data_IF_592429944060
#
_entry.id   IF_592429944060
#
_cell.length_a   1.000
_cell.length_b   1.000
_cell.length_c   1.000
_cell.angle_alpha   90.00
_cell.angle_beta   90.00
_cell.angle_gamma   90.00
#
_symmetry.space_group_name_H-M   'P 1'
#
loop_
_entity.id
_entity.type
_entity.pdbx_description
1 polymer ?
#
# COMPACT_ATOMS: atom_id res chain seq x y z
N UNK A 1 20.42 -19.80 9.17
CA UNK A 1 19.44 -19.08 9.30
C UNK A 1 18.71 -18.78 8.03
N UNK A 2 17.73 -20.18 7.14
CA UNK A 2 17.12 -19.50 6.32
C UNK A 2 16.39 -18.44 6.10
N UNK A 3 17.05 -17.50 5.17
CA UNK A 3 15.87 -16.16 4.58
C UNK A 3 14.97 -16.24 4.62
N UNK A 4 14.12 -15.69 5.69
CA UNK A 4 12.70 -15.44 5.50
C UNK A 4 12.25 -15.12 4.03
N UNK A 5 11.82 -16.02 2.66
CA UNK A 5 11.64 -15.99 1.64
C UNK A 5 10.65 -15.12 1.38
N UNK A 6 10.74 -13.60 1.93
CA UNK A 6 9.89 -12.71 1.86
C UNK A 6 9.84 -12.35 0.41
N UNK A 7 9.26 -12.62 -0.25
CA UNK A 7 8.95 -12.21 -1.60
C UNK A 7 8.80 -11.11 -2.24
N UNK A 8 9.61 -10.53 -2.34
CA UNK A 8 9.59 -8.83 -2.42
C UNK A 8 8.86 -8.61 -3.48
N UNK A 9 7.80 -8.07 -2.76
CA UNK A 9 6.83 -7.50 -3.49
C UNK A 9 7.13 -6.29 -4.91
N UNK A 10 7.57 -6.42 -6.05
CA UNK A 10 8.10 -5.71 -6.85
C UNK A 10 7.31 -4.12 -7.59
N UNK A 11 7.06 -2.76 -7.44
CA UNK A 11 5.66 -2.01 -7.66
C UNK A 11 4.59 -2.65 -8.76
N UNK A 12 5.17 -3.56 -9.49
CA UNK A 12 4.61 -3.61 -10.80
C UNK A 12 3.71 -4.69 -10.51
N UNK A 13 4.27 -6.13 -9.22
CA UNK A 13 3.14 -6.73 -8.63
C UNK A 13 2.29 -6.07 -7.98
N UNK A 14 2.70 -5.12 -7.10
CA UNK A 14 1.44 -4.68 -6.09
C UNK A 14 0.79 -3.50 -6.25
N UNK A 15 1.16 -3.03 -7.78
CA UNK A 15 0.34 -1.86 -8.57
C UNK A 15 -1.43 -3.42 -9.45
N UNK A 16 -0.73 -4.40 -9.60
CA UNK A 16 -1.30 -5.26 -10.48
C UNK A 16 -2.06 -6.08 -9.34
N UNK A 17 -1.53 -5.82 -7.93
CA UNK A 17 -2.43 -6.15 -6.62
C UNK A 17 -3.81 -6.05 -6.23
N UNK A 18 -3.32 -3.98 -6.15
CA UNK A 18 -4.33 -3.08 -5.99
C UNK A 18 -5.49 -3.07 -6.92
N UNK A 19 -4.95 -3.36 -8.30
CA UNK A 19 -6.24 -3.14 -9.35
C UNK A 19 -6.94 -4.25 -9.31
N UNK A 20 -6.35 -5.45 -8.84
CA UNK A 20 -6.71 -7.31 -8.78
C UNK A 20 -7.96 -6.79 -7.64
N UNK A 21 -7.94 -6.36 -6.31
CA UNK A 21 -8.61 -5.73 -5.51
C UNK A 21 -9.73 -5.21 -5.66
N UNK A 22 -9.58 -4.12 -6.56
CA UNK A 22 -10.86 -3.31 -6.89
C UNK A 22 -11.70 -4.28 -8.30
N UNK A 23 -10.96 -5.22 -9.13
CA UNK A 23 -12.00 -5.88 -9.24
C UNK A 23 -12.62 -6.99 -8.86
N UNK A 24 -11.62 -7.65 -7.80
CA UNK A 24 -12.49 -9.06 -7.43
C UNK A 24 -13.21 -8.32 -6.12
N UNK A 25 -14.08 -8.31 -5.40
CA UNK A 25 -14.49 -7.53 -4.35
C UNK A 25 -14.39 -8.58 -3.55
N UNK A 26 -15.27 -8.48 -2.44
CA UNK A 26 -15.22 -9.55 -1.05
C UNK A 26 -16.21 -10.32 -1.25
N UNK A 27 -17.10 -10.65 -2.43
CA UNK A 27 -18.39 -11.50 -2.54
C UNK A 27 -17.88 -12.35 -3.60
N UNK A 28 -16.89 -12.35 -4.47
CA UNK A 28 -16.35 -13.15 -5.63
C UNK A 28 -15.79 -14.61 -4.65
N UNK A 29 -16.32 -15.53 -5.54
CA UNK A 29 -15.85 -16.77 -4.91
C UNK A 29 -14.65 -16.36 -5.65
N UNK A 30 -13.43 -17.84 -4.63
CA UNK A 30 -11.89 -17.83 -5.61
C UNK A 30 -11.38 -16.17 -5.18
N UNK A 31 -11.86 -15.36 -4.99
CA UNK A 31 -11.34 -13.94 -5.01
C UNK A 31 -10.07 -14.38 -4.85
N UNK A 32 -8.85 -14.84 -3.54
CA UNK A 32 -7.60 -14.69 -3.77
C UNK A 32 -7.34 -15.92 -4.92
N UNK A 33 -7.12 -17.10 -5.04
CA UNK A 33 -7.11 -17.37 -6.71
C UNK A 33 -6.98 -16.42 -7.71
N UNK A 34 -7.95 -15.86 -8.00
CA UNK A 34 -8.00 -14.82 -9.04
C UNK A 34 -7.07 -13.57 -8.93
N UNK A 35 -6.99 -13.17 -7.94
CA UNK A 35 -5.65 -12.06 -7.16
C UNK A 35 -4.48 -12.90 -7.75
N UNK A 36 -3.89 -14.02 -7.41
CA UNK A 36 -2.85 -14.47 -7.47
C UNK A 36 -2.34 -14.94 -9.03
N UNK A 37 -3.94 -14.89 -9.69
CA UNK A 37 -3.50 -15.29 -10.83
C UNK A 37 -3.37 -13.88 -11.62
N UNK A 38 -4.26 -12.83 -11.55
CA UNK A 38 -3.72 -11.52 -11.99
C UNK A 38 -2.64 -10.95 -12.12
N UNK A 39 -1.84 -10.90 -10.54
CA UNK A 39 -0.41 -10.74 -10.33
C UNK A 39 0.59 -11.42 -10.72
N UNK A 40 0.44 -12.78 -10.86
CA UNK A 40 1.10 -13.84 -11.83
C UNK A 40 2.45 -13.73 -10.63
N UNK A 41 2.93 -15.13 -10.39
CA UNK A 41 4.19 -15.12 -10.23
C UNK A 41 4.37 -15.05 -8.10
N UNK A 42 3.28 -15.06 -7.67
CA UNK A 42 2.75 -14.92 -6.41
C UNK A 42 1.49 -16.02 -6.02
N UNK A 43 2.05 -16.58 -4.52
CA UNK A 43 1.08 -17.67 -4.54
C UNK A 43 -0.33 -17.01 -3.88
N UNK A 44 -1.02 -17.64 -3.58
CA UNK A 44 -2.30 -17.35 -2.45
C UNK A 44 -2.09 -17.16 -1.33
N UNK A 45 -1.41 -17.80 -0.49
CA UNK A 45 -0.92 -17.46 0.91
C UNK A 45 -0.28 -16.25 0.52
N UNK A 46 0.61 -15.92 -0.46
CA UNK A 46 1.46 -14.66 -0.16
C UNK A 46 0.56 -13.50 -0.59
N UNK A 47 -0.45 -13.32 -1.51
CA UNK A 47 -1.28 -12.17 -1.48
C UNK A 47 -1.78 -12.54 -0.32
N UNK A 48 -2.34 -13.36 0.38
CA UNK A 48 -3.57 -13.32 1.70
C UNK A 48 -2.67 -12.37 2.70
N UNK A 49 -1.13 -13.09 2.81
CA UNK A 49 -0.34 -12.30 3.52
C UNK A 49 -0.35 -10.35 3.57
N UNK A 50 -0.53 -10.10 2.11
CA UNK A 50 0.04 -8.61 1.22
C UNK A 50 -1.28 -8.29 1.88
N UNK A 51 -2.48 -8.57 1.65
CA UNK A 51 -3.51 -7.91 2.03
C UNK A 51 -3.38 -7.93 3.68
N UNK A 52 -3.26 -8.62 4.49
CA UNK A 52 -3.24 -8.37 5.99
C UNK A 52 -2.41 -7.13 6.47
N UNK A 53 -0.96 -7.15 5.74
CA UNK A 53 -0.29 -6.28 6.08
C UNK A 53 -0.81 -4.72 5.29
N UNK A 54 -1.77 -4.75 4.30
CA UNK A 54 -2.37 -3.72 3.83
C UNK A 54 -3.67 -3.08 5.14
N UNK A 55 -4.48 -4.33 5.25
CA UNK A 55 -5.20 -3.83 6.50
C UNK A 55 -4.85 -3.45 7.62
N UNK A 56 -3.74 -3.85 7.72
CA UNK A 56 -2.76 -3.32 9.40
C UNK A 56 -2.37 -1.98 8.96
N UNK A 57 -1.85 -1.60 7.53
CA UNK A 57 -1.41 -0.15 7.55
C UNK A 57 -2.74 0.74 7.56
N UNK A 58 -4.19 0.60 6.52
CA UNK A 58 -5.06 1.71 6.76
C UNK A 58 -5.95 1.68 8.21
N UNK A 59 -5.52 1.11 8.89
CA UNK A 59 -5.81 0.94 10.24
C UNK A 59 -5.26 1.29 11.11
N UNK A 60 -3.86 1.49 11.03
CA UNK A 60 -3.07 2.29 11.44
C UNK A 60 -3.02 3.64 11.18
N UNK A 61 -3.18 4.25 9.84
CA UNK A 61 -3.60 5.36 9.29
C UNK A 61 -4.66 6.28 9.59
N UNK A 62 -5.62 5.34 9.85
CA UNK A 62 -6.87 5.43 10.52
C UNK A 62 -7.19 6.29 11.57
N UNK A 63 -6.30 5.15 12.52
CA UNK A 63 -5.96 5.28 14.48
C UNK A 63 -5.17 6.42 14.78
N UNK A 64 -4.58 7.65 13.01
CA UNK A 64 -4.17 8.61 13.67
C UNK A 64 -2.79 7.96 14.18
N UNK A 65 -2.09 6.87 14.18
CA UNK A 65 -0.52 6.48 14.45
C UNK A 65 0.35 5.96 13.46
N UNK A 66 0.12 7.07 12.02
CA UNK A 66 0.86 6.96 11.16
C UNK A 66 1.81 8.22 11.39
N UNK A 67 3.18 8.38 11.84
CA UNK A 67 4.39 9.24 11.55
C UNK A 67 4.08 9.26 10.00
N UNK A 68 3.47 10.36 9.49
CA UNK A 68 3.51 10.90 8.23
C UNK A 68 5.23 10.50 7.66
N UNK A 69 4.95 9.59 6.53
CA UNK A 69 6.41 9.50 5.94
C UNK A 69 6.59 11.07 5.11
N UNK A 70 7.42 11.94 5.92
CA UNK A 70 8.11 12.55 4.66
C UNK A 70 7.84 12.34 3.65
N UNK A 71 7.66 12.12 2.16
CA UNK A 71 7.78 12.32 1.11
C UNK A 71 8.51 13.02 1.10
N UNK A 72 9.98 13.25 0.88
CA UNK A 72 11.10 14.28 0.73
C UNK A 72 10.76 14.45 -0.29
N UNK A 73 9.76 15.39 -1.14
CA UNK A 73 9.91 16.28 -2.22
C UNK A 73 11.18 16.49 -2.19
N UNK A 74 12.34 15.93 -3.03
CA UNK A 74 13.46 17.00 -3.22
C UNK A 74 12.97 18.34 -4.04
N UNK A 75 12.94 19.15 -3.01
CA UNK A 75 12.89 20.65 -3.35
C UNK A 75 13.38 21.71 -2.16
N UNK A 76 14.27 22.69 -1.82
CA UNK A 76 15.02 23.22 -1.88
C UNK A 76 14.99 23.88 -0.02
N UNK A 77 15.79 23.83 1.04
CA UNK A 77 16.14 24.63 1.49
C UNK A 77 14.85 24.88 2.76
N UNK A 78 15.53 24.63 4.27
CA UNK A 78 15.16 25.20 4.88
C UNK A 78 14.55 25.56 5.36
N UNK A 79 13.46 25.80 6.24
CA UNK A 79 13.07 26.38 7.59
C UNK A 79 11.65 26.09 7.87
N UNK A 80 12.05 26.08 9.56
CA UNK A 80 10.23 25.57 9.97
C UNK A 80 9.02 26.68 9.74
N UNK A 81 8.19 25.81 9.08
CA UNK A 81 6.89 26.55 9.17
C UNK A 81 5.51 25.84 9.18
N UNK A 82 5.08 26.42 9.95
CA UNK A 82 3.61 25.55 10.79
C UNK A 82 2.70 24.57 10.16
N UNK A 83 2.86 23.59 10.60
CA UNK A 83 2.43 22.18 9.48
C UNK A 83 0.79 22.27 9.15
N UNK A 84 -0.23 23.23 9.33
CA UNK A 84 -1.33 23.33 8.85
C UNK A 84 -1.71 24.02 7.52
N UNK A 85 -1.41 25.56 7.37
CA UNK A 85 -1.42 25.93 6.24
C UNK A 85 -1.25 25.33 4.41
N UNK A 86 -0.07 24.46 5.05
CA UNK A 86 0.64 23.98 3.69
C UNK A 86 -0.62 22.48 3.01
N UNK A 87 -1.60 22.15 4.11
CA UNK A 87 -2.32 20.79 3.16
C UNK A 87 -3.34 21.72 2.38
N UNK A 88 -4.12 22.69 2.86
CA UNK A 88 -4.97 23.58 1.96
C UNK A 88 -4.46 23.70 0.46
N UNK A 89 -3.01 24.47 0.66
CA UNK A 89 -2.51 24.39 -1.29
C UNK A 89 -2.50 23.51 -2.49
N UNK A 90 -2.40 22.09 -1.49
CA UNK A 90 -2.49 20.97 -2.69
C UNK A 90 -3.87 20.36 -2.89
N UNK A 91 -4.83 20.94 -2.32
CA UNK A 91 -6.38 20.62 -2.89
C UNK A 91 -6.92 21.53 -3.74
N UNK A 92 -6.28 22.62 -4.13
CA UNK A 92 -6.62 23.94 -5.03
C UNK A 92 -6.77 23.15 -6.34
N UNK A 93 -7.75 22.72 -6.57
CA UNK A 93 -8.08 22.71 -8.40
C UNK A 93 -7.59 23.71 -9.13
#
# INVERSE_FOLDING_TARGET
MAKNSSSTWTAKQNKLFEDALAIFDKNTPDRWHNIAKAVGGKTVEEVKRQYEILEEDVKRIESGKYPFHNYKMNGGNSGNIGKEEQRLKCLKL
#
